data_IF_178576504207
#
_entry.id   IF_178576504207
#
_cell.length_a   1.000
_cell.length_b   1.000
_cell.length_c   1.000
_cell.angle_alpha   90.00
_cell.angle_beta   90.00
_cell.angle_gamma   90.00
#
_symmetry.space_group_name_H-M   'P 1'
#
loop_
_entity.id
_entity.type
_entity.pdbx_description
1 polymer ?
#
# COMPACT_ATOMS: atom_id res chain seq x y z
N UNK A 1 44.61 11.46 20.97
CA UNK A 1 45.44 10.52 22.37
C UNK A 1 45.76 9.49 20.96
N UNK A 2 47.08 9.14 21.85
CA UNK A 2 47.97 8.30 21.11
C UNK A 2 47.57 6.93 21.12
N UNK A 3 47.77 5.98 20.23
CA UNK A 3 47.10 4.34 20.37
C UNK A 3 48.57 3.70 19.95
N UNK A 4 48.61 2.84 21.39
CA UNK A 4 49.26 1.54 21.18
C UNK A 4 49.52 0.52 20.31
N UNK A 5 51.05 0.27 20.10
CA UNK A 5 51.11 -0.76 18.74
C UNK A 5 51.93 -1.86 19.65
N UNK A 6 51.86 -2.95 20.28
CA UNK A 6 52.95 -4.17 21.13
C UNK A 6 53.11 -5.43 20.31
N UNK A 7 53.92 -5.91 20.54
CA UNK A 7 54.40 -7.28 19.45
C UNK A 7 52.35 -8.13 19.37
N UNK A 8 52.38 -9.06 19.06
CA UNK A 8 51.31 -9.93 18.37
C UNK A 8 50.86 -10.64 19.81
N UNK A 9 50.35 -10.78 20.64
CA UNK A 9 49.75 -11.67 21.88
C UNK A 9 50.27 -10.85 23.04
N UNK A 10 51.31 -9.54 23.23
CA UNK A 10 51.17 -8.77 24.51
C UNK A 10 50.27 -8.09 24.72
N UNK A 11 49.64 -6.99 24.27
CA UNK A 11 48.14 -6.70 24.38
C UNK A 11 46.88 -7.88 25.14
N UNK A 12 46.96 -8.62 24.13
CA UNK A 12 46.12 -9.64 24.86
C UNK A 12 45.83 -10.02 26.24
N UNK A 13 47.77 -10.14 26.75
CA UNK A 13 48.17 -11.11 27.92
C UNK A 13 48.11 -10.13 29.22
N UNK A 14 48.44 -8.85 28.31
CA UNK A 14 48.20 -7.71 29.24
C UNK A 14 46.80 -7.62 29.71
N UNK A 15 45.89 -7.91 28.93
CA UNK A 15 44.14 -7.34 29.29
C UNK A 15 44.03 -8.78 30.46
N UNK A 16 44.75 -9.76 29.86
CA UNK A 16 43.75 -11.29 30.53
C UNK A 16 44.51 -11.11 32.28
N UNK A 17 46.10 -10.90 31.80
CA UNK A 17 46.52 -10.88 33.27
C UNK A 17 45.50 -9.28 34.32
N UNK A 18 45.97 -8.42 33.82
CA UNK A 18 44.96 -7.35 34.61
C UNK A 18 43.31 -7.99 34.71
N UNK A 19 43.22 -8.10 33.68
CA UNK A 19 41.26 -8.53 34.24
C UNK A 19 41.76 -9.83 35.42
N UNK A 20 42.46 -10.70 35.39
CA UNK A 20 42.37 -11.46 36.38
C UNK A 20 42.79 -11.17 38.05
N UNK A 21 43.77 -10.03 37.83
CA UNK A 21 44.63 -8.88 39.22
C UNK A 21 43.18 -8.79 39.50
N UNK A 22 42.51 -7.98 39.29
CA UNK A 22 41.25 -6.73 39.35
C UNK A 22 40.30 -7.93 39.98
N UNK A 23 39.56 -8.93 39.46
CA UNK A 23 38.52 -9.85 39.57
C UNK A 23 37.85 -9.84 39.21
N UNK A 24 37.21 -8.78 38.53
CA UNK A 24 36.27 -7.84 38.31
C UNK A 24 35.93 -7.87 36.78
N UNK A 25 34.56 -7.93 36.40
CA UNK A 25 33.55 -7.84 34.82
C UNK A 25 34.16 -6.82 34.28
N UNK A 26 34.30 -7.02 33.21
CA UNK A 26 34.92 -5.65 31.90
C UNK A 26 33.92 -4.55 31.81
N UNK A 27 32.70 -4.85 32.82
CA UNK A 27 31.67 -3.41 32.78
C UNK A 27 32.39 -2.93 33.75
N UNK A 28 32.66 -3.46 35.41
CA UNK A 28 33.32 -2.40 36.21
C UNK A 28 34.59 -2.11 35.76
N UNK A 29 35.47 -2.89 34.98
CA UNK A 29 36.70 -2.38 34.94
C UNK A 29 36.43 -0.47 33.54
N UNK A 30 35.21 -0.97 32.83
CA UNK A 30 35.04 0.04 31.74
C UNK A 30 34.39 1.24 32.60
N UNK A 31 33.40 1.06 33.13
CA UNK A 31 33.36 1.93 34.09
C UNK A 31 34.06 2.81 35.16
N UNK A 32 35.42 2.59 35.75
CA UNK A 32 36.40 3.16 36.10
C UNK A 32 37.01 4.08 35.04
N UNK A 33 37.34 3.11 33.79
CA UNK A 33 37.93 4.13 32.63
C UNK A 33 37.20 5.01 31.68
N UNK A 34 36.22 4.52 31.68
CA UNK A 34 35.35 6.00 30.78
C UNK A 34 35.20 5.17 29.06
N UNK A 35 35.06 3.21 29.33
CA UNK A 35 35.03 2.90 28.22
C UNK A 35 34.04 1.68 28.46
N UNK A 36 33.30 1.39 27.18
CA UNK A 36 32.37 0.02 26.95
C UNK A 36 33.08 -0.79 27.54
N UNK A 37 32.46 -1.72 27.66
CA UNK A 37 32.83 -3.18 28.11
C UNK A 37 33.45 -4.02 26.86
N UNK A 38 32.62 -3.21 25.47
CA UNK A 38 32.51 -3.70 24.48
C UNK A 38 34.40 -3.43 24.21
N UNK A 39 34.33 -2.38 23.87
CA UNK A 39 36.09 -1.89 23.72
C UNK A 39 37.05 -2.61 24.31
N UNK A 40 37.03 -2.94 25.65
CA UNK A 40 37.87 -3.83 26.77
C UNK A 40 37.75 -4.99 25.78
N UNK A 41 37.42 -5.94 25.57
CA UNK A 41 36.86 -7.15 24.89
C UNK A 41 37.54 -6.70 23.60
N UNK A 42 37.37 -6.01 22.71
CA UNK A 42 38.09 -6.23 21.43
C UNK A 42 39.53 -5.65 21.65
N UNK A 43 39.97 -4.82 22.77
CA UNK A 43 41.67 -5.07 22.92
C UNK A 43 41.78 -6.17 23.11
N UNK A 44 41.23 -6.84 24.33
CA UNK A 44 41.65 -8.46 24.95
C UNK A 44 41.96 -8.87 23.49
N UNK A 45 41.01 -9.16 22.71
CA UNK A 45 40.93 -9.66 21.39
C UNK A 45 42.33 -9.20 20.12
N UNK A 46 42.67 -8.40 20.88
CA UNK A 46 43.71 -7.13 19.64
C UNK A 46 43.01 -6.70 18.46
N UNK A 47 41.41 -6.99 18.09
CA UNK A 47 40.99 -6.57 17.07
C UNK A 47 41.43 -4.75 16.66
N UNK A 48 41.96 -3.91 18.24
CA UNK A 48 41.70 -2.54 18.25
C UNK A 48 42.78 -2.86 19.31
N UNK A 49 43.48 -1.12 18.71
CA UNK A 49 45.05 -0.59 19.61
C UNK A 49 44.21 0.05 20.73
N UNK A 50 44.76 -0.09 21.74
CA UNK A 50 44.61 0.31 22.92
C UNK A 50 45.11 2.26 23.00
N UNK A 51 44.14 2.75 23.64
CA UNK A 51 44.79 4.20 24.00
C UNK A 51 45.92 4.31 24.93
N UNK A 52 46.73 5.13 24.58
CA UNK A 52 47.91 4.77 25.64
C UNK A 52 47.85 5.25 26.93
N UNK A 53 46.77 6.50 27.12
CA UNK A 53 46.54 7.10 28.70
C UNK A 53 45.52 6.18 29.36
N UNK A 54 44.65 5.71 28.39
CA UNK A 54 43.74 4.43 29.22
C UNK A 54 44.56 3.28 29.67
N UNK A 55 45.56 3.15 28.58
CA UNK A 55 46.33 1.51 29.19
C UNK A 55 46.94 2.04 30.06
N UNK A 56 47.23 3.06 30.43
CA UNK A 56 48.29 3.32 31.42
C UNK A 56 47.46 3.76 32.70
N UNK A 57 46.55 4.18 32.85
CA UNK A 57 45.60 4.07 34.20
C UNK A 57 45.21 2.52 34.09
N UNK A 58 44.81 1.96 33.14
CA UNK A 58 44.41 0.43 33.85
C UNK A 58 45.85 -0.21 34.04
N UNK A 59 47.09 0.32 34.26
CA UNK A 59 48.40 -0.42 34.43
C UNK A 59 48.47 0.02 36.11
N UNK A 60 48.11 1.12 36.06
CA UNK A 60 47.99 1.81 37.72
C UNK A 60 47.51 0.88 38.15
N UNK A 61 45.59 0.93 37.71
CA UNK A 61 45.11 0.48 38.76
C UNK A 61 45.30 -0.97 38.74
N UNK A 62 45.97 -2.23 38.02
CA UNK A 62 45.83 -3.38 38.45
C UNK A 62 47.91 -3.60 38.81
N UNK A 63 48.19 -2.99 39.36
CA UNK A 63 49.77 -2.34 38.99
C UNK A 63 50.55 -3.60 38.28
N UNK A 64 50.15 -3.91 37.15
CA UNK A 64 50.86 -4.67 36.11
C UNK A 64 51.29 -3.82 34.89
N UNK A 65 52.67 -3.77 34.89
CA UNK A 65 53.77 -2.85 33.99
C UNK A 65 52.72 -3.23 32.72
N UNK A 66 52.85 -1.97 31.60
CA UNK A 66 52.41 -2.20 30.13
C UNK A 66 53.73 -2.99 29.38
N UNK A 67 53.21 -3.79 28.47
CA UNK A 67 54.15 -4.05 27.73
C UNK A 67 54.71 -3.09 27.02
N UNK A 68 55.76 -3.54 26.28
CA UNK A 68 56.96 -2.27 25.05
C UNK A 68 56.24 -2.00 24.35
N UNK A 69 56.33 -0.70 24.34
CA UNK A 69 55.28 -0.11 23.02
C UNK A 69 56.13 -0.07 21.98
N UNK A 70 55.85 -0.41 20.86
CA UNK A 70 56.74 -0.99 20.16
C UNK A 70 56.75 0.41 18.92
N UNK A 71 55.22 1.05 18.93
CA UNK A 71 54.86 1.64 17.85
C UNK A 71 54.00 2.77 18.86
N UNK A 72 54.07 4.15 18.56
CA UNK A 72 52.74 4.61 18.78
C UNK A 72 51.89 5.49 17.60
N UNK A 73 50.44 5.10 17.14
CA UNK A 73 50.02 5.50 16.29
C UNK A 73 49.17 6.82 16.28
N UNK A 74 48.60 7.80 15.62
CA UNK A 74 47.89 8.52 16.22
C UNK A 74 46.19 8.08 16.41
N UNK A 75 44.98 8.73 16.61
CA UNK A 75 43.88 8.51 17.12
C UNK A 75 43.21 7.67 15.86
N UNK A 76 43.35 8.49 14.81
CA UNK A 76 43.06 8.52 13.07
C UNK A 76 43.79 7.44 12.46
N UNK A 77 44.92 6.82 12.64
CA UNK A 77 46.15 6.64 11.70
C UNK A 77 45.32 5.39 10.21
N UNK A 78 44.19 4.99 11.28
CA UNK A 78 43.45 3.85 10.18
C UNK A 78 42.16 4.60 9.37
N UNK A 79 41.83 5.61 9.57
CA UNK A 79 41.03 6.62 9.13
C UNK A 79 41.46 6.86 7.45
N UNK A 80 42.65 7.36 7.28
CA UNK A 80 43.13 7.33 5.97
C UNK A 80 43.31 6.51 4.97
N UNK A 81 43.90 4.96 5.46
CA UNK A 81 43.63 4.16 4.91
C UNK A 81 42.21 3.27 4.26
N UNK A 82 41.12 3.74 4.86
CA UNK A 82 39.83 3.23 5.36
C UNK A 82 38.98 3.89 4.49
N UNK A 83 39.39 5.01 4.89
CA UNK A 83 38.77 6.42 4.27
C UNK A 83 38.27 6.14 2.21
N UNK A 84 39.33 5.83 1.77
CA UNK A 84 39.61 5.74 0.65
C UNK A 84 38.74 4.24 0.06
N UNK A 85 38.77 3.49 0.81
CA UNK A 85 37.95 2.12 0.96
C UNK A 85 36.76 2.11 0.54
N UNK A 86 36.30 3.10 2.01
CA UNK A 86 35.15 3.00 2.33
C UNK A 86 34.43 4.08 0.97
N UNK A 87 35.12 5.06 0.62
CA UNK A 87 34.43 5.71 -0.22
C UNK A 87 34.07 5.03 -1.35
N UNK A 88 35.22 4.50 -1.79
CA UNK A 88 35.21 3.67 -3.12
C UNK A 88 33.59 2.26 -3.20
N UNK A 89 33.95 1.92 -1.95
CA UNK A 89 32.16 1.24 -1.73
C UNK A 89 31.19 1.98 -2.07
N UNK A 90 31.33 2.69 -1.12
CA UNK A 90 30.41 4.07 -0.81
C UNK A 90 29.68 4.45 -2.57
N UNK A 91 30.58 5.01 -3.15
CA UNK A 91 30.43 5.42 -4.69
C UNK A 91 29.99 3.78 -5.36
N UNK A 92 30.66 3.22 -4.88
CA UNK A 92 29.96 1.76 -6.00
C UNK A 92 28.22 1.40 -5.83
N UNK A 93 27.97 1.50 -4.19
CA UNK A 93 26.74 1.45 -4.06
C UNK A 93 25.73 2.38 -4.09
N UNK A 94 26.16 3.74 -3.96
CA UNK A 94 25.40 5.42 -4.12
C UNK A 94 25.47 5.74 -5.26
N UNK A 95 26.53 5.37 -6.11
CA UNK A 95 27.24 6.95 -6.81
C UNK A 95 28.21 7.59 -6.44
N UNK A 96 28.25 8.44 -6.95
CA UNK A 96 29.71 9.85 -6.49
C UNK A 96 28.60 10.57 -5.83
N UNK A 97 28.49 11.04 -4.59
CA UNK A 97 28.05 12.56 -3.83
C UNK A 97 28.01 13.77 -4.31
N UNK A 98 26.88 14.20 -4.00
CA UNK A 98 26.79 15.14 -4.76
C UNK A 98 26.60 15.53 -6.24
N UNK A 99 26.53 14.55 -7.43
CA UNK A 99 25.75 14.34 -8.48
C UNK A 99 24.79 13.87 -8.46
N UNK A 100 23.74 14.73 -9.57
CA UNK A 100 22.66 14.32 -9.60
C UNK A 100 22.68 12.68 -10.21
N UNK A 101 23.23 12.13 -10.80
CA UNK A 101 22.94 10.25 -11.30
C UNK A 101 23.48 9.65 -9.79
N UNK A 102 24.75 10.26 -8.58
CA UNK A 102 24.66 9.45 -7.67
C UNK A 102 23.22 9.43 -6.87
N UNK A 103 22.65 10.90 -6.81
CA UNK A 103 21.61 11.01 -6.25
C UNK A 103 20.18 9.77 -6.68
N UNK A 104 19.98 9.81 -7.78
CA UNK A 104 19.73 9.05 -8.66
C UNK A 104 19.70 7.37 -8.04
N UNK A 105 21.21 6.68 -8.15
CA UNK A 105 21.28 5.68 -8.24
C UNK A 105 21.24 5.08 -6.58
N UNK A 106 21.51 6.38 -5.32
CA UNK A 106 21.20 5.98 -4.41
C UNK A 106 19.79 5.97 -3.92
N UNK A 107 19.03 6.34 -4.54
CA UNK A 107 17.70 6.32 -4.09
C UNK A 107 17.23 5.31 -4.46
N UNK A 108 17.35 4.62 -5.36
CA UNK A 108 16.85 4.11 -6.35
C UNK A 108 17.46 2.11 -5.45
N UNK A 109 18.70 2.51 -5.20
CA UNK A 109 19.03 1.35 -4.45
C UNK A 109 18.49 1.15 -2.84
N UNK A 110 18.15 2.75 -2.40
CA UNK A 110 17.56 2.92 -0.98
C UNK A 110 16.11 1.87 -1.33
N UNK A 111 15.50 2.61 -2.43
CA UNK A 111 13.97 1.78 -2.63
C UNK A 111 14.08 0.12 -2.52
N UNK A 112 15.41 -0.35 -3.42
CA UNK A 112 15.34 -1.88 -3.38
C UNK A 112 15.84 -2.59 -2.29
N UNK A 113 16.65 -2.10 -1.41
CA UNK A 113 16.86 -2.35 0.09
C UNK A 113 15.94 -2.40 0.86
N UNK A 114 14.58 -1.66 0.58
CA UNK A 114 13.33 -1.64 1.65
C UNK A 114 12.45 -2.38 0.85
N UNK A 115 12.79 -2.68 -0.64
CA UNK A 115 11.74 -3.86 -1.11
C UNK A 115 12.37 -5.47 -0.66
N UNK A 116 13.41 -5.53 -0.60
CA UNK A 116 13.92 -6.64 -0.20
C UNK A 116 14.30 -7.23 1.33
N UNK A 117 14.18 -6.03 2.06
CA UNK A 117 14.58 -6.14 3.49
C UNK A 117 13.60 -5.23 4.11
N UNK A 118 12.21 -5.53 4.06
CA UNK A 118 11.54 -4.59 4.97
C UNK A 118 11.22 -4.51 6.28
N UNK A 119 11.27 -5.37 6.95
CA UNK A 119 11.82 -5.88 8.61
C UNK A 119 13.04 -5.18 9.08
N UNK A 120 13.89 -4.87 8.53
CA UNK A 120 14.99 -3.79 8.67
C UNK A 120 14.45 -2.06 8.44
N UNK A 121 13.48 -1.93 7.80
CA UNK A 121 13.10 -0.79 8.18
C UNK A 121 11.52 -0.28 8.85
N UNK A 122 10.78 -1.33 9.46
CA UNK A 122 10.11 -1.46 10.08
C UNK A 122 10.58 -0.55 11.64
N UNK A 123 9.56 0.64 11.82
CA UNK A 123 9.73 1.07 13.06
C UNK A 123 10.46 2.50 13.05
N UNK A 124 11.26 2.73 11.12
CA UNK A 124 12.10 3.60 11.54
C UNK A 124 11.55 5.28 10.60
N UNK A 125 9.88 5.08 10.66
CA UNK A 125 9.11 6.11 10.08
C UNK A 125 9.02 6.31 8.54
N UNK A 126 9.76 5.03 8.12
CA UNK A 126 10.21 4.76 6.35
C UNK A 126 8.36 4.25 5.96
N UNK A 127 7.88 4.83 5.17
CA UNK A 127 6.77 4.41 4.33
C UNK A 127 7.21 3.13 3.38
N UNK A 128 6.75 1.98 4.25
CA UNK A 128 6.52 0.82 3.44
C UNK A 128 5.64 0.09 2.52
N UNK A 129 6.00 -0.59 1.86
CA UNK A 129 4.82 -1.22 0.49
C UNK A 129 3.74 -1.81 1.34
N UNK A 130 2.39 -1.57 1.48
CA UNK A 130 1.54 -2.61 1.94
C UNK A 130 1.64 -4.03 1.60
N UNK A 131 1.12 -4.72 2.29
CA UNK A 131 1.03 -6.06 1.51
C UNK A 131 -0.49 -6.14 1.13
N UNK A 132 -0.49 -6.55 0.00
CA UNK A 132 -1.56 -6.72 -0.55
C UNK A 132 -1.98 -8.14 -0.53
N UNK A 133 -3.52 -8.26 -0.67
CA UNK A 133 -4.04 -9.44 -0.87
C UNK A 133 -4.23 -9.92 -2.03
N UNK A 134 -4.07 -10.55 -3.20
CA UNK A 134 -4.41 -10.45 -4.24
C UNK A 134 -5.73 -11.47 -4.27
N UNK A 135 -6.61 -11.06 -4.93
CA UNK A 135 -7.72 -11.95 -4.69
C UNK A 135 -8.04 -12.97 -6.06
N UNK A 136 -8.54 -14.11 -6.04
CA UNK A 136 -9.01 -14.80 -6.80
C UNK A 136 -10.19 -14.03 -7.79
N UNK A 137 -10.51 -14.38 -8.91
CA UNK A 137 -11.98 -14.00 -9.99
C UNK A 137 -13.91 -14.21 -9.03
N UNK A 138 -13.79 -13.36 -8.54
CA UNK A 138 -14.88 -13.99 -7.60
C UNK A 138 -16.43 -12.64 -7.91
N UNK A 139 -17.39 -13.26 -7.22
CA UNK A 139 -18.92 -11.88 -7.36
C UNK A 139 -18.68 -10.95 -7.24
N UNK A 140 -17.80 -10.44 -5.59
CA UNK A 140 -17.38 -9.60 -4.86
C UNK A 140 -16.72 -8.88 -5.71
N UNK A 141 -15.27 -9.39 -6.76
CA UNK A 141 -15.01 -8.82 -7.58
C UNK A 141 -15.34 -7.87 -9.21
N UNK A 142 -15.90 -8.87 -9.12
CA UNK A 142 -17.17 -7.99 -10.23
C UNK A 142 -17.85 -7.04 -10.05
N UNK A 143 -18.30 -7.19 -9.00
CA UNK A 143 -18.84 -6.18 -8.56
C UNK A 143 -17.91 -4.85 -8.57
N UNK A 144 -17.11 -5.20 -7.36
CA UNK A 144 -15.94 -3.79 -7.42
C UNK A 144 -15.80 -3.47 -8.90
N UNK A 145 -15.29 -4.32 -10.14
CA UNK A 145 -15.64 -3.71 -11.03
C UNK A 145 -16.23 -3.08 -11.96
N UNK A 146 -17.67 -3.33 -11.46
CA UNK A 146 -18.93 -2.72 -11.96
C UNK A 146 -19.15 -1.30 -11.28
N UNK A 147 -18.68 -1.21 -9.84
CA UNK A 147 -18.31 0.24 -8.86
C UNK A 147 -17.14 1.17 -10.08
N UNK A 148 -16.09 0.38 -10.09
CA UNK A 148 -15.19 0.67 -10.66
C UNK A 148 -15.44 2.20 -12.49
N UNK A 149 -16.00 0.52 -12.59
CA UNK A 149 -16.43 1.32 -14.00
C UNK A 149 -17.39 2.43 -14.09
N UNK A 150 -18.30 2.37 -12.87
CA UNK A 150 -19.16 3.67 -12.66
C UNK A 150 -18.10 4.90 -12.33
N UNK A 151 -18.18 5.08 -10.77
CA UNK A 151 -17.59 6.10 -10.45
C UNK A 151 -16.20 6.15 -9.80
N UNK A 152 -15.76 4.82 -10.13
CA UNK A 152 -14.02 4.65 -10.41
C UNK A 152 -13.09 5.45 -11.01
N UNK A 153 -12.00 6.11 -10.16
CA UNK A 153 -10.81 6.91 -11.09
C UNK A 153 -9.53 5.76 -10.36
N UNK A 154 -8.80 5.57 -11.98
CA UNK A 154 -7.37 4.98 -11.57
C UNK A 154 -6.46 6.07 -12.07
N UNK A 155 -5.46 6.44 -11.20
CA UNK A 155 -3.95 6.71 -10.80
C UNK A 155 -2.98 5.94 -11.09
N UNK A 156 -1.67 6.05 -11.40
CA UNK A 156 -0.45 5.01 -11.34
C UNK A 156 -0.61 4.58 -10.10
N UNK A 157 -0.94 5.31 -8.98
CA UNK A 157 -0.95 4.83 -7.64
C UNK A 157 -2.05 4.55 -6.82
N UNK A 158 -2.98 5.00 -7.50
CA UNK A 158 -4.16 4.81 -6.63
C UNK A 158 -5.68 5.21 -7.15
N UNK A 159 -6.24 3.96 -6.58
CA UNK A 159 -7.74 4.09 -7.05
C UNK A 159 -8.49 4.83 -6.02
N UNK A 160 -9.52 5.47 -6.68
CA UNK A 160 -10.40 6.22 -6.10
C UNK A 160 -12.18 6.16 -6.10
N UNK A 161 -12.88 6.19 -5.76
CA UNK A 161 -14.24 6.17 -6.32
C UNK A 161 -14.89 7.06 -5.10
N UNK A 162 -15.93 8.15 -6.25
CA UNK A 162 -16.36 9.07 -5.57
C UNK A 162 -17.88 9.13 -5.48
N UNK A 163 -18.71 9.07 -4.37
CA UNK A 163 -19.46 8.70 -4.04
C UNK A 163 -20.43 10.10 -3.27
N UNK A 164 -21.59 9.89 -3.19
CA UNK A 164 -22.18 10.82 -2.56
C UNK A 164 -22.20 10.97 -1.34
N UNK A 165 -22.18 12.38 -0.79
CA UNK A 165 -21.92 12.28 1.35
C UNK A 165 -22.71 12.05 1.24
N UNK A 166 -24.35 12.08 1.46
CA UNK A 166 -25.36 11.58 1.99
C UNK A 166 -25.96 10.58 1.44
N UNK A 167 -26.64 10.91 0.01
CA UNK A 167 -27.27 9.24 -0.01
C UNK A 167 -26.51 8.69 -0.19
N UNK A 168 -25.12 8.18 -0.29
CA UNK A 168 -24.38 7.10 -0.36
C UNK A 168 -23.60 6.82 0.73
N UNK A 169 -23.82 7.35 2.00
CA UNK A 169 -23.31 6.93 3.41
C UNK A 169 -23.16 5.88 3.57
N UNK A 170 -24.32 5.09 3.52
CA UNK A 170 -23.85 3.18 3.57
C UNK A 170 -23.41 2.37 2.65
N UNK A 171 -23.32 3.32 1.24
CA UNK A 171 -22.84 2.45 0.29
C UNK A 171 -21.42 2.50 0.34
N UNK A 172 -20.78 3.41 0.57
CA UNK A 172 -19.47 3.70 1.05
C UNK A 172 -19.17 3.23 2.17
N UNK A 173 -19.71 2.56 3.62
CA UNK A 173 -19.31 1.54 3.99
C UNK A 173 -19.14 0.14 3.51
N UNK A 174 -20.30 -0.04 2.72
CA UNK A 174 -20.18 -1.40 2.08
C UNK A 174 -18.81 -1.48 0.86
N UNK A 175 -18.53 -0.47 0.34
CA UNK A 175 -17.67 -0.34 -0.74
C UNK A 175 -16.28 -0.39 0.40
N UNK A 176 -16.31 0.18 1.21
CA UNK A 176 -15.09 0.39 2.20
C UNK A 176 -14.98 -1.64 2.51
N UNK A 177 -16.12 -1.95 3.28
CA UNK A 177 -15.95 -3.40 3.07
C UNK A 177 -15.69 -4.06 2.08
N UNK A 178 -16.28 -4.29 0.59
CA UNK A 178 -15.56 -5.50 -0.52
C UNK A 178 -14.07 -4.35 -0.36
N UNK A 179 -13.88 -3.85 -0.07
CA UNK A 179 -12.11 -3.63 -0.94
C UNK A 179 -11.25 -4.12 0.08
N UNK A 180 -11.42 -4.13 2.05
CA UNK A 180 -11.01 -4.65 3.02
C UNK A 180 -11.31 -6.28 2.80
N UNK A 181 -12.11 -6.69 2.43
CA UNK A 181 -12.49 -8.54 2.46
C UNK A 181 -11.30 -8.76 0.99
N UNK A 182 -11.37 -7.75 -0.37
CA UNK A 182 -10.76 -8.48 -1.01
C UNK A 182 -9.07 -8.51 -1.40
N UNK A 183 -9.03 -7.50 -0.27
CA UNK A 183 -7.66 -7.21 -0.83
C UNK A 183 -6.67 -6.76 0.67
N UNK A 184 -7.62 -7.31 1.92
CA UNK A 184 -7.15 -6.72 3.18
C UNK A 184 -6.32 -5.61 3.66
N UNK A 185 -6.45 -4.50 2.56
CA UNK A 185 -6.14 -3.39 3.37
C UNK A 185 -7.52 -2.36 3.54
N UNK A 186 -7.63 -1.22 4.32
CA UNK A 186 -8.28 -0.82 4.84
C UNK A 186 -7.91 0.46 4.00
N UNK A 187 -9.08 1.04 3.03
CA UNK A 187 -9.19 2.22 2.30
C UNK A 187 -9.47 3.71 3.19
N UNK A 188 -9.12 4.51 2.77
CA UNK A 188 -9.18 5.78 3.52
C UNK A 188 -10.38 6.46 2.85
N UNK A 189 -10.95 7.03 3.62
CA UNK A 189 -12.28 8.04 3.26
C UNK A 189 -12.15 9.51 2.97
N UNK A 190 -12.17 10.30 2.23
CA UNK A 190 -12.31 11.82 2.03
C UNK A 190 -13.45 12.19 1.92
N UNK A 191 -13.26 13.36 3.06
CA UNK A 191 -15.06 13.77 2.96
C UNK A 191 -15.11 15.36 2.42
N UNK A 192 -15.33 15.58 0.76
CA UNK A 192 -15.25 16.95 0.81
C UNK A 192 -16.94 17.66 0.95
N UNK A 193 -16.88 18.12 2.07
CA UNK A 193 -18.18 19.35 2.00
C UNK A 193 -18.49 19.80 1.33
N UNK A 194 -18.01 20.90 0.84
CA UNK A 194 -18.31 21.71 -0.50
C UNK A 194 -18.94 21.16 -1.75
N UNK A 195 -18.45 19.94 -2.02
CA UNK A 195 -19.21 19.25 -3.53
C UNK A 195 -19.98 18.30 -2.90
N UNK A 196 -20.31 17.95 -1.77
CA UNK A 196 -21.18 17.13 -0.90
C UNK A 196 -20.81 15.34 -1.72
N UNK A 197 -19.13 15.40 -1.30
CA UNK A 197 -18.78 14.00 -2.04
C UNK A 197 -17.82 13.13 -0.75
N UNK A 198 -18.01 11.97 -0.91
CA UNK A 198 -17.39 11.21 -0.03
C UNK A 198 -16.13 10.43 -1.07
N UNK A 199 -15.43 10.34 -0.89
CA UNK A 199 -14.05 9.47 -1.86
C UNK A 199 -13.41 8.51 -1.34
N UNK A 200 -13.70 7.05 -1.45
CA UNK A 200 -13.10 5.85 -1.10
C UNK A 200 -11.85 6.19 -1.53
N UNK A 201 -10.07 6.03 -1.17
CA UNK A 201 -9.15 5.88 -1.92
C UNK A 201 -8.37 4.73 -1.22
N UNK A 202 -7.58 3.87 -2.55
CA UNK A 202 -6.76 2.85 -2.27
C UNK A 202 -5.55 3.15 -2.94
N UNK A 203 -4.76 3.36 -2.04
CA UNK A 203 -2.75 3.58 -2.48
C UNK A 203 -2.50 2.40 -2.53
N UNK A 204 -1.86 1.93 -3.85
CA UNK A 204 -1.12 0.66 -3.96
C UNK A 204 -0.75 0.49 -5.45
N UNK A 205 0.64 0.91 -5.89
CA UNK A 205 0.22 0.31 -7.27
C UNK A 205 0.65 -0.88 -7.59
N UNK A 206 0.72 -1.81 -6.77
CA UNK A 206 0.11 -3.66 -6.90
C UNK A 206 -1.15 -3.54 -7.09
N UNK A 207 -2.15 -3.21 -6.63
CA UNK A 207 -3.40 -2.98 -6.39
C UNK A 207 -3.63 -2.21 -7.94
N UNK A 208 -3.02 -1.32 -8.62
CA UNK A 208 -3.50 -0.79 -9.36
C UNK A 208 -3.11 -1.75 -10.86
N UNK A 209 -1.82 -2.24 -11.04
CA UNK A 209 -0.79 -3.26 -11.68
C UNK A 209 -2.42 -4.72 -11.71
N UNK A 210 -2.65 -5.37 -10.69
CA UNK A 210 -3.66 -5.97 -10.47
C UNK A 210 -4.96 -5.42 -11.32
N UNK A 211 -5.67 -4.72 -11.19
CA UNK A 211 -6.80 -3.99 -11.78
C UNK A 211 -6.65 -3.21 -13.08
N UNK A 212 -5.61 -3.06 -13.45
CA UNK A 212 -5.20 -2.79 -15.43
C UNK A 212 -5.36 -4.19 -15.76
N UNK A 213 -4.32 -5.23 -15.61
CA UNK A 213 -4.20 -6.74 -16.08
C UNK A 213 -5.84 -7.56 -16.12
N UNK A 214 -6.30 -6.72 -15.28
CA UNK A 214 -7.89 -7.44 -15.18
C UNK A 214 -8.46 -6.73 -16.46
N UNK A 215 -8.61 -5.77 -16.52
CA UNK A 215 -8.84 -4.91 -18.06
C UNK A 215 -9.88 -3.28 -17.70
N UNK A 216 -9.07 -2.81 -16.58
CA UNK A 216 -9.12 -2.02 -16.67
C UNK A 216 -8.62 -0.80 -16.98
N UNK A 217 -8.64 0.70 -16.99
CA UNK A 217 -7.71 1.52 -17.93
C UNK A 217 -7.11 2.76 -16.73
N UNK A 218 -6.16 3.18 -16.15
CA UNK A 218 -5.70 4.03 -15.85
C UNK A 218 -5.80 5.66 -16.85
N UNK A 219 -6.79 6.60 -16.19
CA UNK A 219 -6.78 7.71 -16.54
C UNK A 219 -8.23 7.99 -17.13
N UNK A 220 -8.54 8.24 -18.12
CA UNK A 220 -9.88 8.79 -19.11
C UNK A 220 -10.35 7.47 -19.20
N UNK A 221 -11.40 6.72 -18.89
CA UNK A 221 -12.51 5.56 -19.10
C UNK A 221 -12.82 5.98 -20.44
N UNK A 222 -13.55 7.07 -20.75
CA UNK A 222 -14.30 7.26 -21.74
C UNK A 222 -13.26 7.47 -23.15
N UNK A 223 -11.77 8.22 -22.65
CA UNK A 223 -10.89 8.16 -23.94
C UNK A 223 -10.41 6.91 -23.83
N UNK A 224 -10.27 6.12 -23.51
CA UNK A 224 -9.97 4.65 -23.42
C UNK A 224 -11.07 3.47 -23.82
N UNK A 225 -12.61 4.03 -24.17
CA UNK A 225 -13.92 3.09 -24.46
C UNK A 225 -13.28 2.14 -23.84
N UNK A 226 -13.46 2.32 -22.35
CA UNK A 226 -13.43 0.64 -21.55
C UNK A 226 -14.61 -0.13 -21.09
N UNK A 227 -14.15 -1.41 -21.62
CA UNK A 227 -16.12 -1.97 -21.18
C UNK A 227 -16.16 -3.01 -20.08
N UNK A 228 -16.68 -3.93 -19.74
CA UNK A 228 -16.64 -4.89 -18.86
C UNK A 228 -15.81 -6.21 -19.39
N UNK A 229 -14.64 -6.37 -18.50
CA UNK A 229 -13.82 -7.90 -18.67
C UNK A 229 -14.32 -8.44 -19.50
N UNK A 230 -13.74 -9.31 -20.28
CA UNK A 230 -14.16 -10.49 -21.11
C UNK A 230 -14.44 -11.90 -19.73
N UNK A 231 -13.38 -11.49 -18.70
CA UNK A 231 -13.68 -12.77 -17.71
C UNK A 231 -15.15 -12.58 -16.76
N UNK A 232 -15.86 -11.42 -16.63
CA UNK A 232 -16.73 -11.19 -16.33
C UNK A 232 -18.10 -11.42 -16.87
N UNK A 233 -17.79 -11.33 -18.27
CA UNK A 233 -18.68 -11.54 -19.12
C UNK A 233 -19.24 -12.81 -19.72
N UNK A 234 -18.07 -13.97 -19.14
CA UNK A 234 -18.25 -15.57 -19.54
C UNK A 234 -18.78 -16.01 -18.54
N UNK A 235 -19.12 -15.51 -17.27
CA UNK A 235 -19.91 -16.14 -16.31
C UNK A 235 -21.06 -14.97 -15.82
N UNK A 236 -22.65 -16.07 -16.02
CA UNK A 236 -23.52 -15.41 -15.51
C UNK A 236 -23.11 -14.83 -13.63
N UNK A 237 -23.25 -14.83 -13.07
CA UNK A 237 -22.83 -14.59 -11.48
C UNK A 237 -22.06 -13.67 -11.45
N UNK A 238 -20.98 -13.49 -12.21
CA UNK A 238 -19.86 -12.32 -12.26
C UNK A 238 -20.47 -11.25 -13.12
N UNK A 239 -21.57 -11.32 -13.95
CA UNK A 239 -22.60 -10.21 -15.16
C UNK A 239 -23.14 -9.75 -14.19
N UNK A 240 -24.10 -10.36 -13.62
CA UNK A 240 -24.97 -10.23 -12.37
C UNK A 240 -24.35 -9.24 -11.46
N UNK A 241 -23.41 -9.21 -10.82
CA UNK A 241 -22.63 -8.58 -9.60
C UNK A 241 -21.75 -7.48 -10.53
N UNK A 242 -21.63 -7.27 -11.52
CA UNK A 242 -20.72 -6.61 -12.38
C UNK A 242 -21.96 -5.34 -12.48
N UNK A 243 -23.10 -5.85 -13.25
CA UNK A 243 -24.57 -5.05 -13.44
C UNK A 243 -25.08 -4.92 -12.15
N UNK A 244 -25.05 -5.14 -11.15
CA UNK A 244 -25.29 -4.41 -9.99
C UNK A 244 -24.64 -3.26 -9.27
N UNK A 245 -23.12 -3.42 -9.80
CA UNK A 245 -22.18 -2.13 -8.89
C UNK A 245 -22.18 -1.21 -9.81
N UNK A 246 -22.45 -1.62 -11.05
CA UNK A 246 -22.28 -0.17 -12.72
C UNK A 246 -24.66 0.84 -12.38
N UNK A 247 -25.04 -0.20 -12.27
CA UNK A 247 -26.67 0.33 -11.81
C UNK A 247 -26.63 1.09 -10.24
N UNK A 248 -25.92 0.50 -9.15
CA UNK A 248 -25.35 1.47 -8.02
C UNK A 248 -25.06 2.61 -7.90
N UNK A 249 -24.00 2.66 -9.20
CA UNK A 249 -23.33 3.97 -9.03
C UNK A 249 -24.13 4.90 -10.54
N UNK A 250 -24.01 4.50 -11.55
CA UNK A 250 -24.46 5.41 -12.69
C UNK A 250 -25.99 5.17 -13.41
N UNK A 251 -26.84 4.04 -12.68
CA UNK A 251 -28.39 3.74 -12.33
C UNK A 251 -29.09 4.85 -11.42
N UNK A 252 -30.37 4.40 -12.36
CA UNK A 252 -31.40 5.30 -11.15
C UNK A 252 -32.54 4.18 -11.35
N UNK A 253 -33.24 3.79 -10.19
CA UNK A 253 -34.57 3.23 -10.21
C UNK A 253 -35.50 4.57 -9.58
N UNK A 254 -36.55 4.40 -10.61
CA UNK A 254 -37.37 5.64 -10.38
C UNK A 254 -39.07 5.32 -10.37
N UNK A 255 -40.13 6.18 -10.11
CA UNK A 255 -41.72 5.75 -10.57
C UNK A 255 -42.01 6.79 -11.25
N UNK A 256 -42.27 6.15 -13.07
CA UNK A 256 -43.08 6.63 -13.73
C UNK A 256 -44.29 7.25 -13.51
N UNK A 257 -44.89 8.31 -13.25
CA UNK A 257 -46.15 8.86 -12.85
C UNK A 257 -46.66 8.95 -14.30
N UNK A 258 -48.10 8.40 -14.66
CA UNK A 258 -48.46 9.21 -16.10
C UNK A 258 -50.58 9.13 -15.53
N UNK A 259 -51.11 10.22 -16.60
CA UNK A 259 -52.38 10.23 -16.18
C UNK A 259 -53.01 10.21 -17.31
N UNK A 260 -54.10 8.96 -17.17
CA UNK A 260 -54.96 8.56 -18.02
C UNK A 260 -56.45 8.79 -17.84
N UNK A 261 -57.27 9.69 -18.41
CA UNK A 261 -58.74 9.67 -17.85
C UNK A 261 -59.11 9.92 -16.15
N UNK A 262 -58.50 11.01 -15.87
CA UNK A 262 -58.67 11.18 -14.51
C UNK A 262 -57.65 10.30 -13.82
N UNK A 263 -57.09 8.93 -13.97
CA UNK A 263 -56.79 8.05 -13.54
C UNK A 263 -55.01 8.28 -13.23
N UNK A 264 -54.29 8.21 -12.18
CA UNK A 264 -52.74 7.98 -12.11
C UNK A 264 -52.83 6.63 -12.35
N UNK A 265 -51.47 6.19 -12.90
CA UNK A 265 -50.85 5.19 -13.00
C UNK A 265 -49.31 5.24 -12.65
N UNK A 266 -48.74 4.08 -12.14
CA UNK A 266 -47.12 4.64 -11.43
C UNK A 266 -46.72 3.05 -11.56
N UNK A 267 -45.66 3.32 -12.44
CA UNK A 267 -44.49 1.73 -13.48
C UNK A 267 -43.36 2.52 -12.46
N UNK A 268 -43.21 1.48 -12.17
CA UNK A 268 -41.43 0.86 -10.98
C UNK A 268 -40.45 0.89 -12.75
N UNK A 269 -39.46 1.74 -12.71
CA UNK A 269 -38.74 1.37 -13.62
C UNK A 269 -37.33 1.67 -13.28
N UNK A 270 -36.21 1.08 -14.40
CA UNK A 270 -34.90 1.32 -14.05
C UNK A 270 -34.14 1.69 -15.00
N UNK A 271 -33.40 2.62 -14.74
CA UNK A 271 -32.11 2.92 -16.00
C UNK A 271 -31.07 3.13 -15.32
N UNK A 272 -30.31 2.83 -16.71
CA UNK A 272 -28.68 3.66 -16.73
C UNK A 272 -28.11 3.90 -17.80
N UNK A 273 -27.03 5.00 -17.45
CA UNK A 273 -26.71 6.08 -18.44
C UNK A 273 -24.92 6.14 -18.15
N UNK A 274 -24.47 6.00 -19.42
CA UNK A 274 -23.02 6.05 -19.56
C UNK A 274 -23.19 6.89 -20.84
N UNK A 275 -21.86 7.38 -21.11
CA UNK A 275 -20.91 7.67 -22.35
C UNK A 275 -20.31 6.99 -23.00
N UNK A 276 -19.73 5.93 -22.35
CA UNK A 276 -18.75 5.27 -23.04
C UNK A 276 -19.40 4.42 -23.81
N UNK A 277 -19.51 4.12 -25.35
CA UNK A 277 -19.97 3.31 -26.01
C UNK A 277 -19.88 1.92 -26.15
N UNK A 278 -18.89 1.67 -25.76
CA UNK A 278 -18.48 0.56 -25.25
C UNK A 278 -18.80 -0.52 -24.17
N UNK A 279 -19.23 0.46 -23.19
CA UNK A 279 -19.82 -0.32 -22.01
C UNK A 279 -21.38 0.18 -21.64
N UNK A 280 -21.60 1.03 -22.41
CA UNK A 280 -23.52 0.91 -22.86
C UNK A 280 -23.33 -0.25 -23.58
N UNK A 281 -23.12 -0.77 -24.86
CA UNK A 281 -23.06 -2.09 -25.74
C UNK A 281 -22.70 -3.38 -24.62
N UNK A 282 -21.86 -3.34 -23.57
CA UNK A 282 -21.61 -4.83 -23.18
C UNK A 282 -22.78 -4.53 -21.81
N UNK A 283 -23.09 -3.57 -21.29
CA UNK A 283 -24.49 -3.60 -20.42
C UNK A 283 -25.89 -4.39 -21.17
N UNK A 284 -25.92 -3.45 -22.28
CA UNK A 284 -26.94 -3.95 -22.82
C UNK A 284 -27.10 -5.57 -23.33
N UNK A 285 -26.27 -5.97 -23.92
CA UNK A 285 -25.52 -7.31 -24.41
C UNK A 285 -25.95 -8.23 -23.43
N UNK A 286 -25.30 -8.11 -22.06
CA UNK A 286 -24.87 -8.94 -20.48
C UNK A 286 -26.77 -8.95 -20.47
N UNK A 287 -27.30 -8.04 -19.98
CA UNK A 287 -28.96 -8.00 -19.98
C UNK A 287 -29.77 -8.88 -20.55
N UNK A 288 -29.61 -8.72 -21.69
CA UNK A 288 -29.95 -9.54 -23.08
C UNK A 288 -29.71 -10.88 -23.08
N UNK A 289 -27.91 -11.24 -22.36
CA UNK A 289 -27.99 -12.30 -22.61
C UNK A 289 -28.73 -13.42 -20.76
N UNK A 290 -28.89 -12.24 -20.26
CA UNK A 290 -29.52 -12.50 -18.89
C UNK A 290 -31.05 -12.59 -18.79
N UNK A 291 -31.36 -12.49 -20.50
CA UNK A 291 -33.17 -12.50 -20.34
C UNK A 291 -33.93 -11.48 -20.27
N UNK A 292 -33.42 -10.47 -19.74
CA UNK A 292 -34.02 -8.72 -19.72
C UNK A 292 -34.29 -8.47 -21.43
N UNK A 293 -35.23 -7.13 -21.44
CA UNK A 293 -35.29 -6.63 -22.84
C UNK A 293 -35.16 -5.15 -22.67
N UNK A 294 -33.95 -4.97 -22.53
CA UNK A 294 -33.65 -3.27 -22.20
C UNK A 294 -33.58 -2.81 -23.71
N UNK A 295 -34.41 -1.72 -23.01
CA UNK A 295 -34.89 -0.29 -24.64
C UNK A 295 -33.37 0.83 -24.26
N UNK A 296 -32.94 0.89 -25.60
CA UNK A 296 -32.10 1.92 -25.68
C UNK A 296 -32.84 3.18 -26.09
N UNK A 297 -32.48 3.99 -25.38
CA UNK A 297 -33.12 5.95 -26.02
C UNK A 297 -31.64 6.68 -26.44
N UNK A 298 -31.86 6.57 -27.38
CA UNK A 298 -30.70 7.61 -27.89
C UNK A 298 -28.92 6.59 -28.42
N UNK A 299 -27.98 6.77 -27.64
CA UNK A 299 -27.05 6.53 -27.81
C UNK A 299 -26.36 6.50 -26.53
N UNK A 300 -27.08 6.73 -25.04
CA UNK A 300 -26.54 7.25 -23.81
C UNK A 300 -27.39 6.51 -22.61
N UNK A 301 -28.45 5.86 -23.17
CA UNK A 301 -29.10 5.61 -21.82
C UNK A 301 -29.86 4.25 -22.12
N UNK A 302 -30.16 3.62 -21.21
CA UNK A 302 -30.55 2.19 -21.32
C UNK A 302 -31.70 2.17 -20.29
N UNK A 303 -32.66 1.32 -20.83
CA UNK A 303 -34.31 1.40 -19.67
C UNK A 303 -34.55 -0.28 -19.17
N UNK A 304 -35.04 -0.87 -18.34
CA UNK A 304 -35.71 -1.73 -17.85
C UNK A 304 -37.00 -1.04 -18.02
N UNK A 305 -37.91 -1.23 -18.57
CA UNK A 305 -39.23 -0.63 -18.92
C UNK A 305 -40.48 -1.49 -18.02
N UNK A 306 -40.23 -2.49 -18.70
CA UNK A 306 -40.85 -3.24 -17.96
C UNK A 306 -41.04 -3.73 -16.60
N UNK A 307 -42.03 -3.38 -15.89
CA UNK A 307 -42.38 -3.37 -14.35
C UNK A 307 -41.66 -4.77 -13.86
N UNK A 308 -42.40 -5.92 -14.59
CA UNK A 308 -41.90 -7.28 -13.92
C UNK A 308 -40.67 -7.42 -14.04
N UNK A 309 -39.77 -6.82 -15.13
CA UNK A 309 -38.68 -7.07 -15.78
C UNK A 309 -37.70 -6.06 -14.52
N UNK A 310 -38.20 -5.33 -14.15
CA UNK A 310 -37.61 -4.34 -12.92
C UNK A 310 -37.29 -4.95 -11.21
N UNK A 311 -38.76 -5.95 -11.30
CA UNK A 311 -39.05 -6.73 -10.04
C UNK A 311 -37.96 -7.76 -10.21
N UNK A 312 -37.94 -7.90 -11.30
CA UNK A 312 -37.28 -9.52 -11.49
C UNK A 312 -35.54 -9.19 -11.32
N UNK A 313 -35.21 -7.98 -11.99
CA UNK A 313 -34.32 -7.29 -11.64
C UNK A 313 -33.47 -7.44 -10.25
N UNK A 314 -34.54 -6.99 -9.47
CA UNK A 314 -34.06 -6.58 -8.33
C UNK A 314 -34.19 -8.13 -7.29
N UNK A 315 -34.88 -8.91 -7.97
CA UNK A 315 -34.80 -10.47 -7.09
C UNK A 315 -33.20 -11.04 -7.53
N UNK A 316 -33.00 -11.45 -9.10
CA UNK A 316 -31.88 -11.66 -9.24
C UNK A 316 -30.48 -11.45 -9.21
N UNK A 317 -30.57 -9.73 -9.61
CA UNK A 317 -29.18 -8.86 -9.72
C UNK A 317 -29.09 -8.22 -8.16
N UNK A 318 -30.45 -8.06 -8.10
CA UNK A 318 -30.36 -6.90 -6.56
C UNK A 318 -29.91 -5.68 -6.90
N UNK A 319 -29.29 -5.09 -5.79
CA UNK A 319 -28.66 -3.64 -5.23
C UNK A 319 -27.92 -3.30 -3.79
N UNK A 320 -26.66 -3.50 -4.19
CA UNK A 320 -26.18 -3.21 -2.68
C UNK A 320 -25.95 -1.53 -2.38
N UNK A 321 -26.52 -0.76 -2.92
CA UNK A 321 -26.91 0.95 -2.44
C UNK A 321 -28.32 1.37 -1.92
N UNK A 322 -28.45 0.91 -0.60
CA UNK A 322 -29.57 1.27 -0.03
C UNK A 322 -30.77 2.31 -0.49
N UNK A 323 -29.82 3.16 -1.07
CA UNK A 323 -30.88 4.58 -1.52
C UNK A 323 -32.12 3.82 -2.96
N UNK A 324 -31.29 2.93 -3.84
CA UNK A 324 -32.58 2.30 -4.36
C UNK A 324 -33.14 1.54 -4.04
N UNK A 325 -33.06 0.72 -2.77
CA UNK A 325 -34.44 0.33 -2.19
C UNK A 325 -35.68 0.86 -1.67
N UNK A 326 -34.89 2.46 -1.36
CA UNK A 326 -35.86 3.22 -0.63
C UNK A 326 -36.66 3.79 -2.07
N UNK A 327 -35.77 4.20 -3.12
CA UNK A 327 -36.55 4.91 -4.36
C UNK A 327 -37.17 3.84 -4.87
N UNK A 328 -37.37 2.38 -4.89
CA UNK A 328 -38.08 1.37 -5.57
C UNK A 328 -39.64 1.31 -4.24
N UNK A 329 -39.61 2.15 -2.98
CA UNK A 329 -40.98 1.52 -2.43
C UNK A 329 -40.42 0.41 -1.56
N UNK A 330 -39.39 -0.02 -1.14
CA UNK A 330 -38.88 -1.28 -0.17
C UNK A 330 -38.45 -0.32 1.17
N UNK A 331 -39.03 -0.45 1.95
CA UNK A 331 -39.03 0.24 3.56
C UNK A 331 -37.92 -0.78 3.79
N UNK A 332 -36.78 -0.73 4.17
CA UNK A 332 -35.24 -1.22 4.92
C UNK A 332 -36.12 -2.58 5.79
N UNK A 333 -36.03 -3.56 4.68
CA UNK A 333 -35.64 -4.99 5.25
C UNK A 333 -34.41 -5.20 5.32
N UNK A 334 -33.39 -5.03 5.82
CA UNK A 334 -32.16 -5.89 5.95
C UNK A 334 -31.65 -5.29 6.94
N UNK A 335 -31.43 -6.44 8.01
CA UNK A 335 -30.67 -6.70 9.35
C UNK A 335 -29.66 -6.96 8.72
#
# INVERSE_FOLDING_TARGET
MSRCVFKPGDQHKFMVDMKNKLACSWEKVGTKVGLSSRTLRDWQREVLLGNKDVLQQLSLLSNISLPIIVEEREEWWNAKKWQKEASRIRSKIHGSPGTPEGRIKGGKTSQMRRLLYPERYAGTGTVLRKKLHIPAKSVQLAELFGILLGDGNLSKEQMKISLNLVDDKKFTKYVCGILFKLFGIKASVYTDKKYHVNTVCLSSVELIKFLTKNGLSIGSKKKANVGIPSWIKSRPSYSKACIRGLVDTDGCFFIHKYKVNNKTYEYKKISFVSYIPKLMEDVKNQLISLGFTPKVQGAKRLFLYNQQEAKRYLEEIGTSNPKNFIRWGISNKVS
#
